data_IF_751961934026
#
_entry.id   IF_751961934026
#
_cell.length_a   1.000
_cell.length_b   1.000
_cell.length_c   1.000
_cell.angle_alpha   90.00
_cell.angle_beta   90.00
_cell.angle_gamma   90.00
#
_symmetry.space_group_name_H-M   'P 1'
#
loop_
_entity.id
_entity.type
_entity.pdbx_description
1 polymer ?
#
# COMPACT_ATOMS: atom_id res chain seq x y z
N UNK A 1 -1.98 20.55 -0.02
CA UNK A 1 -3.75 20.06 0.59
C UNK A 1 -4.72 21.17 -0.44
N UNK A 2 -5.29 19.95 -1.06
CA UNK A 2 -6.67 20.09 -1.76
C UNK A 2 -7.94 21.18 -0.41
N UNK A 3 -9.02 21.72 -1.20
CA UNK A 3 -9.56 22.17 -0.53
C UNK A 3 -10.15 21.02 0.29
N UNK A 4 -10.50 20.25 0.12
CA UNK A 4 -11.07 18.68 0.97
C UNK A 4 -10.22 19.01 2.15
N UNK A 5 -9.19 19.01 2.40
CA UNK A 5 -8.05 18.68 3.18
C UNK A 5 -8.17 19.73 3.96
N UNK A 6 -8.10 20.79 3.49
CA UNK A 6 -8.59 22.12 4.06
C UNK A 6 -9.02 22.34 4.53
N UNK A 7 -10.70 21.93 4.63
CA UNK A 7 -11.66 21.24 4.88
C UNK A 7 -11.86 20.86 6.52
N UNK A 8 -11.29 19.75 5.67
CA UNK A 8 -11.14 18.66 7.38
C UNK A 8 -10.77 19.39 8.46
N UNK A 9 -9.21 20.05 8.16
CA UNK A 9 -8.86 20.91 9.41
C UNK A 9 -9.41 22.22 9.56
N UNK A 10 -10.14 22.93 8.76
CA UNK A 10 -10.74 23.60 8.81
C UNK A 10 -11.85 23.00 10.26
N UNK A 11 -12.49 22.10 9.94
CA UNK A 11 -13.36 21.40 11.16
C UNK A 11 -12.83 21.60 12.70
N UNK A 12 -11.72 21.04 12.58
CA UNK A 12 -10.51 21.08 13.87
C UNK A 12 -10.90 22.10 13.98
N UNK A 13 -10.53 23.24 13.01
CA UNK A 13 -10.00 24.50 14.09
C UNK A 13 -11.19 25.24 14.75
N UNK A 14 -12.47 24.92 13.95
CA UNK A 14 -14.07 25.27 14.12
C UNK A 14 -14.54 24.57 15.44
N UNK A 15 -14.26 23.97 15.77
CA UNK A 15 -14.25 22.66 17.07
C UNK A 15 -13.34 23.39 18.66
N UNK A 16 -12.70 24.12 17.98
CA UNK A 16 -11.78 25.18 18.84
C UNK A 16 -11.95 25.89 19.64
N UNK A 17 -12.85 26.84 18.14
CA UNK A 17 -13.87 27.95 18.69
C UNK A 17 -15.19 27.68 19.44
N UNK A 18 -15.67 26.75 19.47
CA UNK A 18 -16.53 26.14 19.71
C UNK A 18 -17.01 27.08 21.14
N UNK A 19 -18.51 27.82 21.35
CA UNK A 19 -18.86 28.55 23.23
C UNK A 19 -19.56 27.39 23.40
N UNK A 20 -19.74 27.59 25.18
CA UNK A 20 -20.34 27.49 26.03
C UNK A 20 -21.90 27.42 26.05
N UNK A 21 -22.88 27.31 26.51
CA UNK A 21 -24.29 27.85 26.69
C UNK A 21 -24.40 29.03 26.80
N UNK A 22 -23.56 29.70 27.73
CA UNK A 22 -23.24 31.08 28.09
C UNK A 22 -22.57 32.08 27.59
N UNK A 23 -22.66 31.20 26.45
CA UNK A 23 -21.40 32.47 25.29
C UNK A 23 -20.26 32.43 25.78
N UNK A 24 -19.52 31.76 25.97
CA UNK A 24 -17.98 32.13 26.86
C UNK A 24 -17.04 31.04 26.13
N UNK A 25 -15.76 30.53 25.57
CA UNK A 25 -15.53 30.48 24.84
C UNK A 25 -15.10 28.49 25.58
N UNK A 26 -15.40 27.85 25.10
CA UNK A 26 -15.14 26.24 25.87
C UNK A 26 -13.88 26.06 25.91
N UNK A 27 -13.00 26.58 24.90
CA UNK A 27 -11.48 26.38 24.99
C UNK A 27 -10.81 27.42 25.56
N UNK A 28 -9.74 27.67 26.35
CA UNK A 28 -8.84 28.93 26.24
C UNK A 28 -7.99 29.12 25.30
N UNK A 29 -7.24 30.67 25.31
CA UNK A 29 -6.67 30.75 24.07
C UNK A 29 -5.05 30.07 24.30
N UNK A 30 -5.01 29.46 24.75
CA UNK A 30 -3.86 28.91 25.04
C UNK A 30 -4.29 27.40 24.79
N UNK A 31 -5.28 27.06 25.15
CA UNK A 31 -5.51 25.50 24.87
C UNK A 31 -5.61 24.97 23.01
N UNK A 32 -6.48 26.58 22.52
CA UNK A 32 -6.33 26.78 20.92
C UNK A 32 -5.14 26.86 20.60
N UNK A 33 -4.28 27.55 20.65
CA UNK A 33 -3.13 27.72 20.29
C UNK A 33 -2.19 26.53 20.14
N UNK A 34 -2.09 25.91 21.47
CA UNK A 34 -1.22 24.37 21.61
C UNK A 34 -2.13 23.79 20.71
N UNK A 35 -3.11 23.71 20.37
CA UNK A 35 -4.10 22.68 19.09
C UNK A 35 -3.49 23.01 17.70
N UNK A 36 -3.51 24.38 17.46
CA UNK A 36 -2.98 24.81 15.80
C UNK A 36 -1.66 24.27 16.10
N UNK A 37 -0.70 24.75 16.91
CA UNK A 37 1.07 24.32 16.53
C UNK A 37 1.17 23.25 16.88
N UNK A 38 0.10 22.13 17.63
CA UNK A 38 0.48 20.81 17.56
C UNK A 38 0.40 20.12 15.93
N UNK A 39 -0.57 20.57 15.36
CA UNK A 39 -0.64 20.03 13.93
C UNK A 39 -0.98 20.84 12.95
N UNK A 40 -0.50 22.25 12.66
CA UNK A 40 -0.13 23.14 11.43
C UNK A 40 -1.89 23.63 11.64
N UNK A 41 -2.89 23.54 12.50
CA UNK A 41 -4.25 24.57 12.03
C UNK A 41 -4.38 25.98 12.07
N UNK A 42 -5.15 25.85 10.87
CA UNK A 42 -5.49 27.35 10.63
C UNK A 42 -3.78 28.21 10.59
N UNK A 43 -2.82 27.89 9.57
CA UNK A 43 -1.65 28.23 8.96
C UNK A 43 -0.40 28.52 9.99
N UNK A 44 -0.99 27.75 10.96
CA UNK A 44 0.31 27.81 12.32
C UNK A 44 1.08 26.60 12.11
N UNK A 45 2.79 27.12 12.21
CA UNK A 45 3.87 26.29 12.21
C UNK A 45 3.56 24.63 13.17
N UNK A 46 3.99 23.83 12.51
CA UNK A 46 4.39 22.57 13.52
C UNK A 46 4.75 22.70 14.57
N UNK A 47 4.84 22.30 15.45
CA UNK A 47 5.44 22.52 16.70
C UNK A 47 5.84 20.56 17.63
N UNK A 48 6.65 20.41 18.08
CA UNK A 48 6.52 19.58 19.33
C UNK A 48 6.23 19.87 20.19
N UNK A 49 5.84 18.83 21.41
CA UNK A 49 5.22 19.42 22.78
C UNK A 49 6.82 19.76 23.22
N UNK A 50 7.83 18.91 22.91
CA UNK A 50 9.13 19.89 23.69
C UNK A 50 8.98 21.17 23.20
N UNK A 51 8.85 21.80 22.01
CA UNK A 51 9.32 23.19 21.26
C UNK A 51 7.71 24.33 21.99
N UNK A 52 6.81 23.51 22.05
CA UNK A 52 5.15 24.54 22.49
C UNK A 52 5.71 24.10 24.34
N UNK A 53 6.44 22.95 25.04
CA UNK A 53 6.75 23.40 26.53
C UNK A 53 7.91 24.12 26.94
N UNK A 54 8.76 24.63 25.68
CA UNK A 54 9.44 25.92 25.91
C UNK A 54 8.97 27.43 26.16
N UNK A 55 8.16 27.16 24.63
CA UNK A 55 7.59 28.46 24.84
C UNK A 55 6.67 28.91 25.55
N UNK A 56 6.07 28.24 26.16
CA UNK A 56 4.77 28.18 27.39
C UNK A 56 5.60 28.56 28.89
N UNK A 57 7.11 27.32 28.90
CA UNK A 57 7.40 27.97 30.42
C UNK A 57 7.19 26.61 30.72
N UNK A 58 6.53 25.75 30.49
CA UNK A 58 5.90 24.54 30.99
C UNK A 58 6.67 22.97 30.57
N UNK A 59 6.35 21.93 31.53
CA UNK A 59 6.79 20.78 31.37
C UNK A 59 6.27 20.20 30.03
N UNK A 60 6.61 19.03 29.34
CA UNK A 60 6.73 18.65 28.41
C UNK A 60 5.36 17.58 28.49
N UNK A 61 5.37 17.21 29.83
CA UNK A 61 4.07 15.97 30.18
C UNK A 61 2.77 17.47 30.64
N UNK A 62 2.92 18.39 30.75
CA UNK A 62 1.41 19.12 31.13
C UNK A 62 1.16 19.97 29.84
N UNK A 63 2.14 19.96 28.88
CA UNK A 63 1.58 20.19 27.25
C UNK A 63 1.09 18.51 27.06
N UNK A 64 1.33 17.58 26.92
CA UNK A 64 0.41 16.29 26.56
C UNK A 64 -0.78 16.34 27.42
N UNK A 65 -0.39 16.52 29.26
CA UNK A 65 -1.93 16.51 29.82
C UNK A 65 -3.06 17.64 29.08
N UNK A 66 -2.54 19.05 29.05
CA UNK A 66 -3.60 20.10 28.29
C UNK A 66 -4.24 19.45 26.99
N UNK A 67 -3.06 18.55 25.72
CA UNK A 67 -3.59 17.87 24.90
C UNK A 67 -4.92 17.38 24.51
N UNK A 68 -4.36 16.13 26.10
CA UNK A 68 -5.84 15.26 26.55
C UNK A 68 -6.91 15.67 26.37
N UNK A 69 -6.93 16.85 27.50
CA UNK A 69 -7.93 17.89 28.00
C UNK A 69 -8.18 18.19 26.33
N UNK A 70 -7.99 18.65 25.96
CA UNK A 70 -8.62 19.48 24.61
C UNK A 70 -9.33 18.23 23.94
N UNK A 71 -8.93 17.29 23.54
CA UNK A 71 -9.66 16.03 23.04
C UNK A 71 -11.12 15.27 23.32
N UNK A 72 -10.61 15.55 25.08
CA UNK A 72 -12.04 15.56 25.72
C UNK A 72 -12.63 16.37 25.53
N UNK A 73 -13.11 17.44 25.28
CA UNK A 73 -13.93 18.58 25.24
C UNK A 73 -14.07 18.21 23.57
N UNK A 74 -13.30 17.87 22.66
CA UNK A 74 -14.45 17.27 21.86
C UNK A 74 -15.30 15.93 21.68
N UNK A 75 -14.91 15.32 22.48
CA UNK A 75 -15.97 14.10 22.91
C UNK A 75 -17.32 14.84 23.34
N UNK A 76 -17.20 15.65 24.36
CA UNK A 76 -18.01 16.60 24.36
C UNK A 76 -19.33 17.00 23.15
N UNK A 77 -18.22 17.96 22.19
CA UNK A 77 -19.10 18.36 21.01
C UNK A 77 -19.64 17.15 20.29
N UNK A 78 -18.79 15.95 19.98
CA UNK A 78 -19.39 15.31 19.23
C UNK A 78 -20.75 14.57 19.78
N UNK A 79 -21.25 14.19 21.44
CA UNK A 79 -22.40 13.96 22.06
C UNK A 79 -23.40 14.71 21.73
N UNK A 80 -23.31 16.02 21.84
CA UNK A 80 -23.91 17.19 20.96
C UNK A 80 -24.05 17.50 19.59
N UNK A 81 -23.30 16.67 18.68
CA UNK A 81 -23.84 16.54 17.15
C UNK A 81 -23.26 17.83 16.74
N UNK A 82 -21.83 18.13 17.50
CA UNK A 82 -21.43 20.38 16.64
C UNK A 82 -21.09 19.78 15.22
N UNK A 83 -21.39 20.54 14.50
CA UNK A 83 -21.48 20.58 13.07
C UNK A 83 -19.77 20.22 12.29
N UNK A 84 -19.03 20.79 12.62
CA UNK A 84 -17.93 20.72 12.37
C UNK A 84 -17.16 19.56 12.77
N UNK A 85 -18.00 18.41 13.90
CA UNK A 85 -17.80 17.08 14.25
C UNK A 85 -18.29 16.30 13.32
N UNK A 86 -19.76 16.38 13.03
CA UNK A 86 -20.21 15.38 11.91
C UNK A 86 -19.10 15.50 10.45
N UNK A 87 -18.85 16.58 10.14
CA UNK A 87 -18.10 16.48 9.19
C UNK A 87 -16.82 15.97 9.30
N UNK A 88 -16.23 16.08 10.40
CA UNK A 88 -15.31 15.14 10.82
C UNK A 88 -15.10 13.57 11.08
N UNK A 89 -16.17 12.94 11.30
CA UNK A 89 -16.96 11.92 11.40
C UNK A 89 -16.82 11.19 9.76
N UNK A 90 -17.79 12.32 9.20
CA UNK A 90 -17.96 12.18 7.59
C UNK A 90 -16.75 11.85 6.87
N UNK A 91 -15.94 12.80 7.18
CA UNK A 91 -14.29 12.70 6.32
C UNK A 91 -13.68 11.10 6.82
N UNK A 92 -13.85 11.09 7.71
CA UNK A 92 -12.86 10.05 8.19
C UNK A 92 -13.05 8.39 7.96
N UNK A 93 -15.25 8.49 7.72
CA UNK A 93 -15.29 7.01 7.66
C UNK A 93 -15.89 6.89 6.02
N UNK A 94 -15.57 8.23 5.13
CA UNK A 94 -15.88 8.08 4.19
C UNK A 94 -17.50 8.00 4.18
N UNK A 95 -18.03 9.09 4.66
CA UNK A 95 -19.82 8.65 5.13
C UNK A 95 -20.46 7.83 5.13
N UNK A 96 -19.64 6.89 6.47
CA UNK A 96 -20.10 5.51 6.68
C UNK A 96 -19.42 4.54 6.09
N UNK A 97 -19.19 4.69 5.08
CA UNK A 97 -18.26 3.42 3.96
C UNK A 97 -17.37 2.48 4.94
N UNK A 98 -16.86 3.83 5.71
CA UNK A 98 -15.44 2.89 6.37
C UNK A 98 -15.59 2.50 7.93
N UNK A 99 -15.41 1.74 8.35
CA UNK A 99 -15.65 1.12 9.53
C UNK A 99 -14.63 1.80 10.45
N UNK A 100 -14.44 2.61 11.60
CA UNK A 100 -13.98 3.24 12.29
C UNK A 100 -13.44 2.42 12.88
N UNK A 101 -14.01 1.06 13.29
CA UNK A 101 -13.61 0.49 14.57
C UNK A 101 -12.69 -0.73 13.97
N UNK A 102 -12.80 -0.84 12.89
CA UNK A 102 -11.99 -1.39 11.58
C UNK A 102 -10.56 -1.21 11.56
N UNK A 103 -9.56 -1.77 12.18
CA UNK A 103 -8.03 -1.46 12.13
C UNK A 103 -7.86 -1.14 10.17
N UNK A 104 -7.82 -2.17 10.14
CA UNK A 104 -7.31 -2.60 8.55
C UNK A 104 -7.96 -1.26 7.72
N UNK A 105 -9.64 -1.43 7.50
CA UNK A 105 -9.84 -0.49 6.69
C UNK A 105 -10.00 0.92 7.06
N UNK A 106 -10.20 1.35 8.29
CA UNK A 106 -9.19 2.87 8.64
C UNK A 106 -8.38 2.77 8.21
N UNK A 107 -7.01 1.83 8.42
CA UNK A 107 -5.98 2.61 8.82
C UNK A 107 -5.40 2.47 6.52
N UNK A 108 -5.84 1.93 5.86
CA UNK A 108 -5.85 1.84 4.44
C UNK A 108 -6.69 2.95 4.01
N UNK A 109 -7.87 3.53 4.51
CA UNK A 109 -8.65 4.27 4.01
C UNK A 109 -7.84 5.93 4.45
N UNK A 110 -7.56 6.04 5.72
CA UNK A 110 -6.73 7.04 5.97
C UNK A 110 -5.37 7.41 5.26
N UNK A 111 -4.83 6.59 4.74
CA UNK A 111 -3.71 6.29 3.96
C UNK A 111 -3.79 7.04 2.25
N UNK A 112 -5.52 6.81 2.08
CA UNK A 112 -5.74 6.57 0.55
C UNK A 112 -5.92 8.43 0.42
N UNK A 113 -6.74 8.40 1.67
CA UNK A 113 -7.23 10.28 1.59
C UNK A 113 -6.21 11.08 1.79
N UNK A 114 -5.53 10.48 2.96
CA UNK A 114 -3.97 11.88 2.93
C UNK A 114 -3.28 11.76 1.33
N UNK A 115 -3.17 10.85 0.63
CA UNK A 115 -2.65 10.86 -0.68
C UNK A 115 -3.43 11.44 -1.53
N UNK A 116 -4.78 11.12 -1.60
CA UNK A 116 -5.40 11.97 -2.49
C UNK A 116 -5.70 13.70 -1.82
N UNK A 117 -5.89 14.27 -0.89
CA UNK A 117 -5.81 15.38 -0.15
C UNK A 117 -5.24 16.09 0.23
N UNK A 118 -4.00 15.83 0.92
CA UNK A 118 -3.16 16.04 1.80
C UNK A 118 -1.75 15.65 1.22
N UNK A 119 -1.53 15.63 0.39
CA UNK A 119 -0.01 14.47 0.06
C UNK A 119 1.25 15.35 1.07
N UNK A 120 1.37 16.87 1.16
CA UNK A 120 2.57 17.40 1.56
C UNK A 120 2.39 17.00 2.80
N UNK A 121 1.47 17.01 3.72
CA UNK A 121 1.14 16.82 5.25
C UNK A 121 1.83 15.85 5.77
N UNK A 122 2.45 15.47 7.01
CA UNK A 122 2.77 14.65 7.61
C UNK A 122 2.04 13.37 8.07
N UNK A 123 1.50 11.99 7.16
CA UNK A 123 1.22 10.66 7.71
C UNK A 123 0.81 10.68 8.94
N UNK A 124 2.39 10.62 9.79
CA UNK A 124 1.99 10.26 11.27
C UNK A 124 1.31 11.07 12.19
N UNK A 125 1.80 12.42 11.91
CA UNK A 125 0.51 13.63 12.53
C UNK A 125 -1.09 13.12 12.19
N UNK A 126 -1.32 13.35 11.44
CA UNK A 126 -2.93 12.83 10.77
C UNK A 126 -2.93 11.87 11.44
N UNK A 127 -2.24 10.61 11.48
CA UNK A 127 -2.64 9.22 12.53
C UNK A 127 -2.52 9.42 13.91
N UNK A 128 -1.70 10.49 14.86
CA UNK A 128 -2.16 11.00 15.75
C UNK A 128 -2.98 11.53 16.20
N UNK A 129 -3.11 12.47 15.32
CA UNK A 129 -4.30 13.17 15.31
C UNK A 129 -6.00 12.48 15.70
N UNK A 130 -6.09 11.50 14.56
CA UNK A 130 -6.90 11.03 14.85
C UNK A 130 -6.84 9.87 15.93
N UNK A 131 -6.60 9.40 16.31
CA UNK A 131 -5.89 8.64 17.57
C UNK A 131 -6.66 9.40 18.70
N UNK A 132 -6.10 10.71 19.22
CA UNK A 132 -6.83 11.22 20.06
C UNK A 132 -8.37 11.65 20.17
N UNK A 133 -8.25 11.86 18.47
CA UNK A 133 -9.78 12.53 18.29
C UNK A 133 -10.64 11.32 18.62
N UNK A 134 -10.43 10.15 18.22
CA UNK A 134 -11.17 8.42 18.67
C UNK A 134 -11.06 8.24 19.79
N UNK A 135 -10.36 8.95 20.72
CA UNK A 135 -9.52 8.15 21.90
C UNK A 135 -9.14 6.41 21.40
N UNK A 136 -8.25 6.87 20.88
CA UNK A 136 -7.56 5.32 21.01
C UNK A 136 -6.37 5.67 21.50
N UNK A 137 -5.69 4.54 21.56
CA UNK A 137 -4.40 4.00 22.57
C UNK A 137 -2.99 4.04 22.08
N UNK A 138 -2.22 4.94 22.25
CA UNK A 138 -0.67 4.51 21.74
C UNK A 138 -0.36 3.42 20.62
N UNK A 139 -0.62 2.56 20.94
CA UNK A 139 -0.51 1.20 19.93
C UNK A 139 -1.45 1.42 18.88
N UNK A 140 -2.47 1.89 18.61
CA UNK A 140 -3.20 2.12 17.72
C UNK A 140 -2.67 2.61 16.42
N UNK A 141 -1.64 3.46 16.76
CA UNK A 141 -1.08 4.06 15.98
C UNK A 141 0.01 3.64 15.22
N UNK A 142 1.02 2.66 16.02
CA UNK A 142 1.85 1.67 15.62
C UNK A 142 1.14 0.72 14.51
N UNK A 143 -0.28 0.09 15.36
CA UNK A 143 -1.20 -0.93 14.63
C UNK A 143 -1.28 -0.64 12.84
N UNK A 144 -1.89 1.05 13.15
CA UNK A 144 -2.25 1.63 11.51
C UNK A 144 -1.05 1.91 10.53
N UNK A 145 0.38 2.18 11.39
CA UNK A 145 1.44 2.50 10.58
C UNK A 145 2.01 0.93 9.79
N UNK A 146 2.06 -0.16 10.81
CA UNK A 146 2.09 -1.61 10.70
C UNK A 146 1.47 -1.76 9.38
N UNK A 147 -0.02 -1.60 9.33
CA UNK A 147 -0.64 -2.02 8.36
C UNK A 147 -0.96 -1.32 7.07
N UNK A 148 -0.43 -0.29 6.96
CA UNK A 148 -0.10 0.67 6.24
C UNK A 148 1.67 0.23 5.78
N UNK A 149 2.27 -0.41 6.37
CA UNK A 149 3.62 -0.36 5.82
C UNK A 149 3.50 -1.92 5.25
N UNK A 150 2.54 -3.30 5.48
CA UNK A 150 2.19 -4.25 4.99
C UNK A 150 1.53 -3.88 3.85
N UNK A 151 0.52 -3.18 3.58
CA UNK A 151 0.02 -2.98 2.93
C UNK A 151 0.69 -2.22 1.03
N UNK A 152 1.74 -1.31 1.57
CA UNK A 152 2.78 -1.05 0.77
C UNK A 152 4.03 -1.85 0.26
N UNK A 153 4.02 -2.76 0.78
CA UNK A 153 5.28 -3.80 0.04
C UNK A 153 4.56 -4.75 -0.24
N UNK A 154 3.37 -5.08 0.23
CA UNK A 154 1.98 -6.23 -1.21
C UNK A 154 2.08 -5.47 -2.19
N UNK A 155 1.52 -4.05 -2.64
CA UNK A 155 1.64 -3.47 -3.15
C UNK A 155 2.18 -3.45 -4.53
N UNK A 156 3.71 -3.04 -3.99
CA UNK A 156 5.07 -2.95 -4.48
C UNK A 156 5.09 -4.59 -5.06
N UNK A 157 5.35 -5.39 -4.25
CA UNK A 157 5.35 -6.68 -4.82
C UNK A 157 4.33 -7.05 -5.86
N UNK A 158 3.23 -7.15 -5.50
CA UNK A 158 1.91 -7.53 -7.18
C UNK A 158 2.37 -7.07 -7.92
N UNK A 159 3.17 -5.09 -7.82
CA UNK A 159 3.35 -4.63 -9.19
C UNK A 159 4.37 -4.69 -9.97
N UNK A 160 5.33 -5.39 -8.96
CA UNK A 160 6.73 -6.25 -9.60
C UNK A 160 6.14 -7.26 -10.41
N UNK A 161 5.85 -8.16 -9.59
CA UNK A 161 5.49 -9.33 -10.80
C UNK A 161 4.59 -8.78 -12.04
N UNK A 162 3.52 -7.87 -11.54
CA UNK A 162 3.19 -7.91 -13.14
C UNK A 162 3.77 -7.03 -14.12
N UNK A 163 4.58 -6.14 -13.90
CA UNK A 163 5.70 -5.59 -14.30
C UNK A 163 6.55 -6.87 -15.21
N UNK A 164 6.78 -7.93 -14.72
CA UNK A 164 7.77 -9.00 -14.86
C UNK A 164 7.18 -9.90 -15.93
N UNK A 165 5.67 -10.11 -15.45
CA UNK A 165 4.53 -10.81 -16.70
C UNK A 165 4.88 -10.16 -18.24
N UNK A 166 4.64 -8.53 -17.77
CA UNK A 166 4.67 -7.97 -19.03
C UNK A 166 5.79 -7.94 -19.62
N UNK A 167 6.95 -7.88 -19.28
CA UNK A 167 8.12 -7.87 -19.90
C UNK A 167 8.35 -9.18 -20.25
N UNK A 168 7.88 -10.67 -19.82
CA UNK A 168 7.49 -11.88 -20.64
C UNK A 168 6.92 -11.93 -21.62
N UNK A 169 5.53 -11.20 -21.48
CA UNK A 169 4.82 -11.09 -22.52
C UNK A 169 5.49 -10.17 -23.89
N UNK A 170 5.81 -9.26 -23.83
CA UNK A 170 6.24 -8.34 -24.95
C UNK A 170 7.49 -9.15 -25.62
N UNK A 171 8.06 -10.10 -25.14
CA UNK A 171 9.32 -10.54 -25.16
C UNK A 171 8.99 -11.66 -26.56
N UNK A 172 8.17 -12.05 -25.62
CA UNK A 172 7.06 -13.87 -26.26
C UNK A 172 6.69 -13.33 -27.60
N UNK A 173 5.83 -12.07 -27.58
CA UNK A 173 5.10 -11.32 -28.95
C UNK A 173 6.41 -11.20 -29.77
N UNK A 174 7.37 -10.31 -29.67
CA UNK A 174 8.38 -10.20 -30.27
C UNK A 174 8.76 -11.59 -31.40
N UNK A 175 8.99 -12.25 -30.24
CA UNK A 175 9.69 -13.87 -30.97
C UNK A 175 8.33 -14.30 -32.24
N UNK A 176 7.38 -14.30 -31.42
CA UNK A 176 5.82 -14.91 -32.48
C UNK A 176 5.91 -14.27 -33.48
N UNK A 177 6.23 -12.80 -33.42
CA UNK A 177 6.24 -11.92 -34.69
C UNK A 177 7.79 -11.85 -35.56
N UNK A 178 8.68 -12.77 -35.17
CA UNK A 178 9.87 -12.88 -35.64
C UNK A 178 9.94 -14.65 -36.76
N UNK A 179 8.53 -15.53 -36.25
CA UNK A 179 8.91 -16.78 -36.96
C UNK A 179 8.09 -16.60 -37.90
N UNK A 180 8.86 -17.60 -39.12
CA UNK A 180 8.24 -18.01 -40.60
C UNK A 180 7.03 -19.12 -40.02
N UNK A 181 6.10 -18.75 -39.79
CA UNK A 181 4.74 -20.29 -39.45
C UNK A 181 4.53 -20.08 -41.06
N UNK A 182 4.34 -21.89 -40.66
CA UNK A 182 3.48 -22.31 -42.22
C UNK A 182 2.02 -21.73 -42.28
N UNK A 183 1.60 -21.69 -43.56
CA UNK A 183 0.64 -21.55 -44.14
C UNK A 183 -0.24 -21.32 -43.28
N UNK A 184 -0.76 -22.46 -42.78
CA UNK A 184 -1.76 -23.15 -41.58
C UNK A 184 -1.57 -23.73 -40.37
N UNK A 185 -1.47 -22.80 -38.99
CA UNK A 185 -1.20 -23.38 -37.81
C UNK A 185 -1.85 -24.34 -37.35
N UNK A 186 -1.59 -25.30 -37.00
CA UNK A 186 -2.77 -26.10 -36.46
C UNK A 186 -3.22 -25.90 -34.72
N UNK A 187 -4.65 -26.02 -34.75
CA UNK A 187 -4.59 -25.76 -33.30
C UNK A 187 -4.54 -27.38 -32.24
N UNK A 188 -3.80 -27.01 -31.54
CA UNK A 188 -3.52 -28.33 -30.65
C UNK A 188 -4.45 -28.56 -29.57
N UNK A 189 -5.01 -29.88 -29.02
CA UNK A 189 -5.92 -30.01 -28.12
C UNK A 189 -5.22 -30.04 -26.89
N UNK A 190 -5.29 -30.59 -25.59
CA UNK A 190 -4.63 -30.33 -24.66
C UNK A 190 -4.37 -32.02 -24.79
N UNK A 191 -4.96 -32.84 -24.93
CA UNK A 191 -4.69 -34.57 -25.38
C UNK A 191 -3.57 -34.77 -26.09
N UNK A 192 -3.63 -33.86 -27.41
CA UNK A 192 -2.52 -34.24 -28.69
C UNK A 192 -1.57 -33.32 -27.56
N UNK A 193 -1.43 -32.59 -26.91
CA UNK A 193 -0.08 -31.71 -26.52
C UNK A 193 0.92 -32.43 -25.09
N UNK A 194 -0.10 -33.58 -24.72
CA UNK A 194 0.35 -34.53 -23.74
C UNK A 194 1.13 -35.64 -24.50
N UNK A 195 0.25 -36.22 -25.09
CA UNK A 195 1.39 -37.38 -26.61
C UNK A 195 2.44 -36.88 -27.10
N UNK A 196 2.66 -35.76 -27.12
CA UNK A 196 3.90 -35.09 -27.75
C UNK A 196 5.30 -34.86 -26.95
N UNK A 197 5.76 -36.51 -26.94
CA UNK A 197 6.76 -36.26 -25.80
C UNK A 197 8.57 -36.13 -27.08
N UNK A 198 9.20 -35.62 -26.46
CA UNK A 198 10.74 -35.71 -27.03
C UNK A 198 11.15 -36.82 -27.02
N UNK A 199 11.70 -37.57 -27.96
CA UNK A 199 12.50 -38.55 -28.09
C UNK A 199 13.93 -38.42 -27.45
N UNK A 200 14.49 -37.68 -26.85
CA UNK A 200 15.78 -37.06 -26.79
C UNK A 200 16.54 -38.15 -25.82
N UNK A 201 17.39 -38.79 -25.50
CA UNK A 201 18.14 -39.44 -24.32
C UNK A 201 19.34 -39.22 -24.47
N UNK A 202 19.63 -38.64 -22.88
CA UNK A 202 20.92 -38.08 -23.13
C UNK A 202 22.09 -39.34 -23.16
N UNK A 203 22.89 -39.36 -23.91
CA UNK A 203 24.06 -40.44 -24.02
C UNK A 203 25.03 -40.30 -22.50
N UNK A 204 25.23 -41.01 -21.97
CA UNK A 204 25.42 -41.07 -20.62
C UNK A 204 27.37 -40.87 -20.44
N UNK A 205 27.46 -41.47 -21.94
CA UNK A 205 29.08 -41.83 -21.99
C UNK A 205 29.67 -40.62 -22.53
N UNK A 206 29.52 -39.33 -22.90
CA UNK A 206 30.18 -37.95 -22.95
C UNK A 206 30.82 -37.70 -21.69
N UNK A 207 31.85 -38.08 -21.44
CA UNK A 207 32.67 -37.19 -20.17
C UNK A 207 32.01 -35.79 -19.52
N UNK A 208 31.26 -36.12 -18.39
CA UNK A 208 30.37 -34.66 -18.05
C UNK A 208 31.44 -33.57 -17.01
N UNK A 209 32.76 -33.54 -18.13
CA UNK A 209 33.75 -32.98 -17.62
C UNK A 209 34.26 -31.05 -18.29
N UNK A 210 33.25 -31.04 -19.51
CA UNK A 210 34.02 -29.77 -20.39
C UNK A 210 32.32 -29.24 -20.90
N UNK A 211 31.28 -29.74 -20.92
CA UNK A 211 30.05 -29.75 -21.67
C UNK A 211 28.75 -29.02 -20.95
N UNK A 212 28.25 -27.64 -21.55
CA UNK A 212 27.43 -26.95 -21.01
C UNK A 212 25.68 -27.27 -21.27
N UNK A 213 25.49 -28.75 -20.96
CA UNK A 213 24.82 -29.35 -21.00
C UNK A 213 24.07 -30.06 -19.74
N UNK A 214 22.63 -30.31 -19.46
CA UNK A 214 21.86 -31.02 -18.39
C UNK A 214 20.63 -31.09 -18.74
N UNK A 215 19.68 -31.29 -17.36
CA UNK A 215 18.27 -31.35 -17.31
C UNK A 215 17.89 -30.57 -16.58
N UNK A 216 16.79 -30.10 -16.84
CA UNK A 216 15.74 -29.60 -15.20
C UNK A 216 14.50 -29.98 -15.22
N UNK A 217 14.10 -29.84 -13.85
CA UNK A 217 12.76 -30.14 -13.84
C UNK A 217 11.80 -28.96 -14.27
N UNK A 218 10.86 -29.53 -15.14
CA UNK A 218 9.97 -28.25 -15.72
C UNK A 218 8.71 -28.50 -15.24
N UNK A 219 7.97 -26.99 -14.38
CA UNK A 219 6.51 -27.20 -14.14
C UNK A 219 5.98 -27.17 -14.87
N UNK A 220 6.02 -26.64 -16.10
CA UNK A 220 4.75 -26.79 -17.28
C UNK A 220 4.75 -28.29 -17.80
N UNK A 221 5.68 -28.73 -17.86
CA UNK A 221 5.57 -30.44 -18.49
C UNK A 221 5.50 -31.06 -17.42
N UNK A 222 5.92 -30.78 -16.27
CA UNK A 222 5.51 -31.94 -14.64
C UNK A 222 7.08 -33.18 -15.39
N UNK A 223 7.77 -33.58 -16.18
CA UNK A 223 9.19 -33.97 -15.96
C UNK A 223 10.34 -32.69 -16.72
N UNK A 224 11.55 -33.99 -16.26
CA UNK A 224 12.85 -33.24 -16.70
C UNK A 224 13.03 -32.76 -18.67
N UNK A 225 13.31 -31.90 -18.73
CA UNK A 225 13.86 -31.26 -19.89
C UNK A 225 15.00 -31.36 -20.21
N UNK A 226 15.68 -32.08 -21.23
CA UNK A 226 17.42 -31.58 -21.62
C UNK A 226 17.64 -30.66 -22.08
N UNK A 227 18.62 -30.12 -22.47
CA UNK A 227 19.63 -28.57 -22.79
C UNK A 227 20.48 -29.04 -23.07
N UNK A 228 20.99 -28.35 -24.20
CA UNK A 228 22.34 -28.77 -24.85
C UNK A 228 23.23 -27.64 -24.99
N UNK A 229 22.60 -26.60 -24.27
CA UNK A 229 23.63 -24.87 -24.24
C UNK A 229 22.72 -24.35 -23.32
N UNK A 230 23.83 -23.55 -22.44
CA UNK A 230 23.61 -22.06 -21.77
C UNK A 230 22.00 -21.50 -22.23
N UNK A 231 22.51 -21.36 -23.75
CA UNK A 231 21.29 -20.54 -24.51
C UNK A 231 19.66 -20.81 -24.82
N UNK A 232 19.59 -21.99 -24.88
CA UNK A 232 18.72 -23.43 -24.83
C UNK A 232 17.97 -23.71 -23.44
N UNK A 233 19.01 -23.58 -22.12
CA UNK A 233 18.55 -23.53 -20.72
C UNK A 233 17.66 -22.10 -20.86
N UNK A 234 18.34 -20.98 -20.88
CA UNK A 234 17.79 -19.53 -20.71
C UNK A 234 16.65 -19.40 -21.47
N UNK A 235 16.57 -20.35 -22.99
CA UNK A 235 15.44 -19.82 -23.86
C UNK A 235 14.43 -20.89 -22.78
N UNK A 236 14.71 -21.74 -22.62
CA UNK A 236 13.31 -22.58 -21.66
C UNK A 236 12.88 -22.38 -20.59
N UNK A 237 14.01 -21.42 -19.85
CA UNK A 237 13.84 -20.77 -18.55
C UNK A 237 12.64 -18.88 -19.03
N UNK A 238 13.33 -18.58 -20.00
CA UNK A 238 12.24 -17.97 -20.32
C UNK A 238 10.60 -18.08 -20.92
N UNK A 239 10.52 -19.38 -21.25
CA UNK A 239 9.36 -20.04 -21.78
C UNK A 239 8.41 -20.70 -20.44
N UNK A 240 9.97 -21.19 -19.54
CA UNK A 240 8.52 -21.56 -18.29
C UNK A 240 8.26 -20.53 -17.34
N UNK A 241 8.62 -19.26 -17.41
CA UNK A 241 8.51 -17.82 -16.52
C UNK A 241 7.85 -17.52 -17.39
N UNK A 242 6.93 -17.54 -18.55
CA UNK A 242 5.72 -16.75 -19.45
C UNK A 242 4.49 -17.28 -19.39
N UNK A 243 3.53 -16.62 -18.96
CA UNK A 243 2.46 -17.39 -18.51
C UNK A 243 1.48 -17.39 -19.59
N UNK A 244 1.63 -17.14 -20.86
CA UNK A 244 0.98 -17.46 -22.32
C UNK A 244 1.41 -18.47 -22.80
N UNK A 245 2.78 -19.22 -22.45
CA UNK A 245 3.42 -20.35 -22.45
C UNK A 245 2.39 -21.09 -21.97
N UNK A 246 1.70 -21.89 -22.22
CA UNK A 246 0.82 -23.08 -22.08
C UNK A 246 1.60 -24.95 -21.52
N UNK A 247 2.52 -24.99 -22.89
CA UNK A 247 3.29 -26.19 -23.16
C UNK A 247 4.38 -25.96 -23.94
N UNK A 248 5.56 -26.33 -24.22
CA UNK A 248 6.40 -26.66 -24.84
C UNK A 248 7.24 -27.96 -25.10
N UNK A 249 8.21 -28.25 -26.08
CA UNK A 249 8.85 -29.63 -26.35
C UNK A 249 10.18 -29.15 -26.39
N UNK A 250 11.07 -30.01 -26.28
CA UNK A 250 12.40 -29.88 -27.39
C UNK A 250 12.29 -30.46 -28.85
N UNK A 251 13.12 -30.22 -29.35
CA UNK A 251 13.43 -30.84 -30.53
C UNK A 251 13.09 -31.94 -30.94
N UNK A 252 12.25 -32.85 -31.27
CA UNK A 252 11.85 -33.94 -31.54
C UNK A 252 13.28 -33.87 -32.86
N UNK A 253 14.13 -35.49 -33.29
CA UNK A 253 14.65 -35.58 -34.51
C UNK A 253 13.21 -36.38 -35.27
#
# INVERSE_FOLDING_TARGET
MDAIGLHFFDCFYQCSLALKKNGAPLYSDRDRKILMETYGLADSEIHTFTEIAQEYGLSRERIRQLHVKIFKRMGFLRRNNYPAIVEIDNHISKNHSVSIECDEQFALYIEQFHKEHMPDFNLNLLLRLLSFYLYKNSESVDKWETIICQNRQNNRRKQKAQRKILKLNTRLEKLIGSIIWFDTPKIWSEAEMKNYLSVRQLNSDTERNRSKQGEFFSQKLNRNVFYESLLEKQFYGFLEECPDVIHYTEQAE
#
